data_IF_477474317195
#
_entry.id   IF_477474317195
#
_cell.length_a   1.000
_cell.length_b   1.000
_cell.length_c   1.000
_cell.angle_alpha   90.00
_cell.angle_beta   90.00
_cell.angle_gamma   90.00
#
_symmetry.space_group_name_H-M   'P 1'
#
loop_
_entity.id
_entity.type
_entity.pdbx_description
1 polymer ?
#
# COMPACT_ATOMS: atom_id res chain seq x y z
N UNK A 1 28.54 -27.95 2.68
CA UNK A 1 29.39 -27.65 1.61
C UNK A 1 29.04 -28.12 0.34
N UNK A 2 29.80 -26.29 0.08
CA UNK A 2 29.16 -25.86 -1.50
C UNK A 2 29.55 -26.76 -2.39
N UNK A 3 28.66 -27.07 -3.50
CA UNK A 3 28.76 -27.84 -5.04
C UNK A 3 29.22 -26.48 -6.24
N UNK A 4 30.28 -26.98 -6.71
CA UNK A 4 31.16 -26.36 -8.04
C UNK A 4 29.78 -25.49 -8.99
N UNK A 5 28.15 -26.48 -9.04
CA UNK A 5 27.36 -26.37 -9.91
C UNK A 5 25.98 -25.09 -9.48
N UNK A 6 25.95 -24.86 -10.38
CA UNK A 6 24.71 -23.92 -10.23
C UNK A 6 23.26 -24.25 -9.65
N UNK A 7 23.28 -23.35 -8.52
CA UNK A 7 21.73 -24.05 -7.19
C UNK A 7 20.62 -23.06 -7.84
N UNK A 8 19.66 -23.89 -8.02
CA UNK A 8 18.39 -23.60 -8.62
C UNK A 8 17.56 -22.93 -7.74
N UNK A 9 17.47 -22.42 -6.16
CA UNK A 9 17.32 -22.33 -4.93
C UNK A 9 16.27 -22.71 -4.39
N UNK A 10 15.17 -23.26 -4.70
CA UNK A 10 14.18 -23.41 -4.63
C UNK A 10 14.25 -24.16 -3.02
N UNK A 11 13.26 -24.04 -2.31
CA UNK A 11 12.49 -24.25 -0.86
C UNK A 11 11.55 -25.78 -0.85
N UNK A 12 12.13 -26.64 0.04
CA UNK A 12 12.81 -26.88 1.20
C UNK A 12 14.63 -27.24 0.65
N UNK A 13 14.55 -27.89 -0.79
CA UNK A 13 15.75 -28.22 -1.42
C UNK A 13 15.90 -27.90 -2.78
N UNK A 14 16.87 -27.85 -3.47
CA UNK A 14 17.38 -27.21 -5.11
C UNK A 14 17.30 -28.52 -5.56
N UNK A 15 16.89 -28.82 -6.75
CA UNK A 15 16.33 -29.72 -7.57
C UNK A 15 17.92 -30.77 -7.74
N UNK A 16 19.04 -29.72 -7.57
CA UNK A 16 20.42 -30.55 -7.71
C UNK A 16 20.15 -31.39 -6.39
N UNK A 17 20.51 -30.60 -5.08
CA UNK A 17 20.49 -31.40 -4.03
C UNK A 17 19.82 -31.94 -3.56
N UNK A 18 18.47 -32.30 -3.90
CA UNK A 18 17.32 -33.49 -4.10
C UNK A 18 18.25 -34.82 -4.84
N UNK A 19 18.56 -34.29 -6.31
CA UNK A 19 18.89 -35.43 -7.25
C UNK A 19 20.58 -36.14 -6.20
N UNK A 20 20.57 -35.69 -5.82
CA UNK A 20 22.40 -36.05 -5.18
C UNK A 20 21.86 -36.48 -3.95
N UNK A 21 21.01 -36.40 -3.51
CA UNK A 21 20.48 -37.24 -2.16
C UNK A 21 21.15 -36.37 -1.16
N UNK A 22 21.69 -35.35 -1.41
CA UNK A 22 21.88 -33.98 -0.18
C UNK A 22 21.22 -33.24 0.58
N UNK A 23 21.35 -32.87 2.13
CA UNK A 23 21.00 -32.19 2.96
C UNK A 23 21.09 -30.01 2.24
N UNK A 24 20.10 -29.76 1.86
CA UNK A 24 20.28 -28.25 1.16
C UNK A 24 20.23 -27.61 2.36
N UNK A 25 21.66 -27.19 2.90
CA UNK A 25 21.52 -26.26 3.60
C UNK A 25 21.86 -24.63 2.45
N UNK A 26 20.50 -23.71 2.77
CA UNK A 26 21.02 -22.27 2.57
C UNK A 26 21.15 -21.91 4.21
N UNK A 27 22.23 -20.77 3.39
CA UNK A 27 22.69 -20.46 5.10
C UNK A 27 21.45 -18.83 4.94
N UNK A 28 20.69 -19.13 6.09
CA UNK A 28 20.25 -17.96 6.31
C UNK A 28 21.20 -16.73 6.15
N UNK A 29 21.09 -16.29 5.23
CA UNK A 29 21.08 -14.73 5.30
C UNK A 29 19.87 -13.88 6.49
N UNK A 30 20.26 -14.01 7.50
CA UNK A 30 20.29 -12.76 8.35
C UNK A 30 19.40 -11.63 7.62
N UNK A 31 18.06 -11.61 7.86
CA UNK A 31 17.20 -10.59 7.12
C UNK A 31 17.81 -9.84 7.16
N UNK A 32 18.00 -8.90 5.49
CA UNK A 32 18.06 -7.51 5.05
C UNK A 32 19.69 -6.85 4.68
N UNK A 33 19.78 -7.57 3.66
CA UNK A 33 20.88 -6.59 2.88
C UNK A 33 20.39 -5.25 2.63
N UNK A 34 20.86 -4.41 3.67
CA UNK A 34 20.66 -3.02 3.41
C UNK A 34 20.81 -2.60 1.56
N UNK A 35 20.38 -1.79 1.49
CA UNK A 35 20.16 -0.99 0.15
C UNK A 35 21.41 -0.23 0.64
N UNK A 36 21.98 -0.78 -0.39
CA UNK A 36 23.85 0.27 -0.38
C UNK A 36 23.22 1.32 -0.82
N UNK A 37 22.57 2.54 0.13
CA UNK A 37 22.45 4.06 0.51
C UNK A 37 22.82 3.97 2.06
N UNK A 38 23.88 5.10 1.96
CA UNK A 38 24.34 5.35 3.22
C UNK A 38 22.90 5.49 4.14
N UNK A 39 23.23 5.08 4.94
CA UNK A 39 21.69 4.93 5.78
C UNK A 39 22.18 5.04 7.31
N UNK A 40 21.77 6.06 8.01
CA UNK A 40 22.09 6.90 9.23
C UNK A 40 21.98 5.52 10.01
N UNK A 41 21.35 4.33 10.09
CA UNK A 41 21.27 3.35 10.88
C UNK A 41 22.90 2.53 11.44
N UNK A 42 23.97 3.36 10.91
CA UNK A 42 25.61 2.48 11.26
C UNK A 42 25.56 3.56 12.71
N UNK A 43 25.15 4.60 13.03
CA UNK A 43 25.53 5.38 14.10
C UNK A 43 24.93 5.21 15.27
N UNK A 44 23.42 4.47 15.09
CA UNK A 44 22.52 4.03 16.51
C UNK A 44 22.71 2.75 16.36
N UNK A 45 22.96 1.79 17.66
CA UNK A 45 22.93 0.31 18.12
C UNK A 45 21.34 -0.01 18.17
N UNK A 46 20.95 -0.61 17.27
CA UNK A 46 19.71 -1.28 17.36
C UNK A 46 19.43 -1.43 18.64
N UNK A 47 18.38 -1.25 19.33
CA UNK A 47 18.23 -1.09 20.55
C UNK A 47 17.46 -3.10 20.82
N UNK A 48 17.94 -3.70 21.73
CA UNK A 48 18.14 -5.28 21.57
C UNK A 48 15.89 -5.43 22.16
N UNK A 49 15.71 -4.42 22.31
CA UNK A 49 13.75 -4.25 22.63
C UNK A 49 13.56 -3.20 21.64
N UNK A 50 12.20 -3.66 20.77
CA UNK A 50 11.63 -3.41 20.32
C UNK A 50 11.32 -2.26 21.07
N UNK A 51 10.99 -0.77 20.39
CA UNK A 51 10.18 0.53 21.32
C UNK A 51 8.58 0.45 21.70
N UNK A 52 8.36 0.19 22.93
CA UNK A 52 7.62 -0.55 23.44
C UNK A 52 6.05 0.32 22.76
N UNK A 53 4.90 -1.21 22.23
CA UNK A 53 3.78 -0.33 21.41
C UNK A 53 2.68 0.52 22.42
N UNK A 54 2.92 0.65 23.79
CA UNK A 54 2.13 1.48 24.37
C UNK A 54 2.37 2.86 24.55
N UNK A 55 3.90 3.40 23.56
CA UNK A 55 3.96 4.99 23.71
C UNK A 55 3.36 5.56 22.30
N UNK A 56 3.16 4.42 21.26
CA UNK A 56 2.47 4.99 20.33
C UNK A 56 1.06 5.26 19.85
N UNK A 57 0.73 6.66 19.74
CA UNK A 57 -0.81 7.11 19.80
C UNK A 57 -1.42 5.78 18.95
N UNK A 58 -1.05 5.22 18.14
CA UNK A 58 -2.27 4.44 17.30
C UNK A 58 -1.56 2.67 17.35
N UNK A 59 -0.96 2.35 18.47
CA UNK A 59 -0.78 0.71 18.76
C UNK A 59 -1.76 -0.03 18.46
N UNK A 60 -2.66 0.38 17.95
CA UNK A 60 -3.83 -0.68 17.49
C UNK A 60 -3.30 -1.17 15.71
N UNK A 61 -3.14 0.28 14.99
CA UNK A 61 -2.98 -0.09 13.98
C UNK A 61 -1.35 -0.35 13.27
N UNK A 62 -0.38 -0.94 14.67
CA UNK A 62 0.42 -1.25 14.35
C UNK A 62 0.96 -2.73 14.08
N UNK A 63 -0.74 -3.92 14.00
CA UNK A 63 -0.49 -4.72 13.62
C UNK A 63 -0.23 -4.92 12.14
N UNK A 64 0.16 -6.37 12.08
CA UNK A 64 0.74 -6.77 10.55
C UNK A 64 -0.70 -7.05 9.56
N UNK A 65 -0.66 -6.03 8.84
CA UNK A 65 -2.10 -5.41 8.31
C UNK A 65 -1.86 -6.61 6.50
N UNK A 66 -2.78 -7.15 6.94
CA UNK A 66 -3.27 -8.34 5.14
C UNK A 66 -2.79 -7.42 4.04
N UNK A 67 -2.84 -8.03 3.49
CA UNK A 67 -2.32 -7.62 1.71
C UNK A 67 -3.16 -6.00 1.26
N UNK A 68 -4.68 -6.45 1.50
CA UNK A 68 -5.75 -5.57 1.58
C UNK A 68 -6.15 -5.40 2.54
N UNK A 69 -5.65 -5.13 3.79
CA UNK A 69 -6.33 -4.42 5.10
C UNK A 69 -6.52 -2.53 4.85
N UNK A 70 -5.68 -1.84 4.29
CA UNK A 70 -6.00 -0.43 3.78
C UNK A 70 -6.78 -0.78 2.13
N UNK A 71 -7.07 -1.88 2.14
CA UNK A 71 -8.36 -1.71 0.46
C UNK A 71 -9.47 -1.23 1.45
N UNK A 72 -9.87 0.54 0.62
CA UNK A 72 -11.25 0.47 0.72
C UNK A 72 -12.12 -0.04 1.16
N UNK A 73 -12.45 -0.67 2.92
CA UNK A 73 -14.07 -0.74 2.52
C UNK A 73 -14.62 -0.08 2.47
N UNK A 74 -15.65 -0.77 1.61
CA UNK A 74 -17.14 -0.11 1.32
C UNK A 74 -17.81 -0.08 2.54
N UNK A 75 -17.78 1.37 2.66
CA UNK A 75 -18.48 2.31 3.96
C UNK A 75 -19.92 2.96 3.13
N UNK A 76 -20.66 2.07 3.39
CA UNK A 76 -22.49 2.50 3.24
C UNK A 76 -22.46 4.10 3.80
N UNK A 77 -22.79 4.09 5.33
CA UNK A 77 -22.14 5.58 5.46
C UNK A 77 -22.05 6.64 5.06
N UNK A 78 -20.73 6.20 4.85
CA UNK A 78 -19.57 7.39 4.24
C UNK A 78 -20.64 8.07 2.44
N UNK A 79 -21.47 7.13 1.78
CA UNK A 79 -21.61 7.06 0.86
C UNK A 79 -22.78 8.31 0.81
N UNK A 80 -23.60 7.90 2.31
CA UNK A 80 -25.36 8.37 2.53
C UNK A 80 -24.95 9.64 2.81
N UNK A 81 -23.60 10.09 4.09
CA UNK A 81 -23.46 11.46 4.27
C UNK A 81 -23.03 12.25 3.42
N UNK A 82 -21.93 11.96 1.88
CA UNK A 82 -21.39 12.62 1.36
C UNK A 82 -22.87 12.87 -0.06
N UNK A 83 -23.74 11.78 -0.31
CA UNK A 83 -24.77 11.96 -0.97
C UNK A 83 -25.48 12.95 -0.81
N UNK A 84 -25.75 13.12 0.83
CA UNK A 84 -26.76 14.57 1.56
C UNK A 84 -25.88 15.52 1.57
N UNK A 85 -24.65 16.12 1.45
CA UNK A 85 -23.58 17.22 1.54
C UNK A 85 -23.02 17.45 0.34
N UNK A 86 -23.08 16.39 -1.07
CA UNK A 86 -23.13 16.98 -1.89
C UNK A 86 -24.05 17.41 -2.86
N UNK A 87 -24.22 18.63 -3.09
CA UNK A 87 -25.28 19.63 -4.42
C UNK A 87 -25.33 19.17 -5.49
N UNK A 88 -26.21 19.07 -6.25
CA UNK A 88 -26.64 18.33 -7.80
C UNK A 88 -25.44 18.82 -8.52
N UNK A 89 -24.95 19.76 -8.64
CA UNK A 89 -23.81 20.58 -9.61
C UNK A 89 -23.14 19.61 -9.65
N UNK A 90 -22.86 18.37 -9.41
CA UNK A 90 -21.35 17.32 -9.43
C UNK A 90 -20.46 17.74 -10.46
N UNK A 91 -20.66 18.09 -11.50
CA UNK A 91 -20.59 18.54 -12.99
C UNK A 91 -19.93 20.21 -12.78
N UNK A 92 -20.34 21.13 -12.38
CA UNK A 92 -19.85 22.50 -11.95
C UNK A 92 -17.97 22.19 -10.82
N UNK A 93 -18.40 21.64 -9.90
CA UNK A 93 -17.30 21.02 -9.03
C UNK A 93 -15.75 20.30 -9.79
N UNK A 94 -16.26 19.50 -10.57
CA UNK A 94 -15.69 18.96 -11.49
C UNK A 94 -14.54 19.86 -12.19
N UNK A 95 -15.48 20.89 -12.80
CA UNK A 95 -14.22 21.36 -14.05
C UNK A 95 -13.59 22.63 -13.03
N UNK A 96 -14.38 22.65 -11.20
CA UNK A 96 -13.50 23.88 -10.39
C UNK A 96 -12.21 23.62 -9.96
N UNK A 97 -12.98 21.81 -9.80
CA UNK A 97 -11.31 20.90 -9.71
C UNK A 97 -10.05 20.83 -10.54
N UNK A 98 -10.53 20.92 -11.86
CA UNK A 98 -9.69 20.62 -12.87
C UNK A 98 -8.92 22.07 -13.25
N UNK A 99 -9.54 23.41 -12.67
CA UNK A 99 -9.06 24.44 -13.37
C UNK A 99 -7.82 25.01 -12.04
N UNK A 100 -8.48 24.35 -10.83
CA UNK A 100 -7.67 24.47 -9.51
C UNK A 100 -6.12 23.71 -9.14
N UNK A 101 -6.70 23.25 -8.83
CA UNK A 101 -6.09 21.79 -7.94
C UNK A 101 -5.30 20.87 -9.19
N UNK A 102 -5.97 20.57 -9.80
CA UNK A 102 -5.37 19.07 -11.14
C UNK A 102 -4.10 20.07 -12.12
N UNK A 103 -3.93 21.72 -12.28
CA UNK A 103 -2.56 22.34 -12.49
C UNK A 103 -1.62 22.05 -12.07
N UNK A 104 -1.73 21.79 -10.57
CA UNK A 104 -0.51 21.85 -9.50
C UNK A 104 -0.37 19.84 -9.21
N UNK A 105 -1.88 19.43 -9.31
CA UNK A 105 -1.94 17.78 -8.47
C UNK A 105 -2.68 17.18 -9.53
N UNK A 106 -2.06 16.34 -11.18
CA UNK A 106 -3.03 16.23 -11.84
C UNK A 106 -3.27 14.52 -11.80
N UNK A 107 -3.16 14.20 -10.33
CA UNK A 107 -3.53 13.27 -9.96
C UNK A 107 -5.16 12.19 -10.55
N UNK A 108 -5.88 12.59 -11.33
CA UNK A 108 -7.31 12.53 -11.36
C UNK A 108 -7.18 12.66 -12.46
N UNK A 109 -7.62 11.71 -13.70
CA UNK A 109 -7.51 12.50 -15.22
C UNK A 109 -9.09 12.62 -15.34
N UNK A 110 -9.48 13.66 -16.71
CA UNK A 110 -10.74 13.95 -16.94
C UNK A 110 -11.68 13.35 -17.02
N UNK A 111 -11.22 12.65 -18.00
CA UNK A 111 -12.10 11.29 -18.14
C UNK A 111 -12.56 10.30 -17.42
N UNK A 112 -12.01 10.22 -16.16
CA UNK A 112 -12.14 9.28 -15.06
C UNK A 112 -12.94 10.00 -14.23
N UNK A 113 -12.92 11.19 -14.33
CA UNK A 113 -13.73 12.02 -13.25
C UNK A 113 -14.92 12.49 -13.68
N UNK A 114 -15.38 12.84 -14.98
CA UNK A 114 -16.30 12.78 -15.97
C UNK A 114 -16.85 11.13 -15.36
N UNK A 115 -16.58 10.19 -15.74
CA UNK A 115 -16.98 8.74 -15.84
C UNK A 115 -17.52 8.34 -14.64
N UNK A 116 -17.07 8.87 -13.51
CA UNK A 116 -17.49 8.20 -12.13
C UNK A 116 -18.29 9.03 -11.68
N UNK A 117 -18.46 10.20 -12.08
CA UNK A 117 -19.76 11.50 -11.74
C UNK A 117 -20.81 11.08 -12.67
N UNK A 118 -20.73 10.31 -13.61
CA UNK A 118 -22.26 9.96 -14.64
C UNK A 118 -22.51 8.45 -13.96
N UNK A 119 -21.58 7.43 -13.35
CA UNK A 119 -21.55 6.32 -13.11
C UNK A 119 -22.62 6.16 -12.23
N UNK A 120 -23.72 6.06 -12.22
CA UNK A 120 -24.61 6.10 -11.21
C UNK A 120 -24.72 4.88 -10.09
N UNK A 121 -23.67 3.76 -10.34
CA UNK A 121 -23.56 2.99 -10.17
C UNK A 121 -23.25 2.94 -8.33
N UNK A 122 -24.38 2.44 -7.57
CA UNK A 122 -23.61 2.11 -6.34
C UNK A 122 -22.70 1.19 -5.91
N UNK A 123 -22.27 1.41 -6.62
CA UNK A 123 -20.75 0.51 -6.35
C UNK A 123 -19.52 1.31 -5.99
N UNK A 124 -19.54 3.11 -7.27
CA UNK A 124 -18.13 3.22 -6.71
C UNK A 124 -17.80 3.71 -5.39
N UNK A 125 -16.56 3.89 -5.06
CA UNK A 125 -16.33 4.36 -3.69
C UNK A 125 -16.23 5.43 -3.40
N UNK A 126 -16.79 5.81 -2.21
CA UNK A 126 -16.99 7.10 -2.07
C UNK A 126 -15.84 8.03 -1.61
N UNK A 127 -14.72 7.79 -1.90
CA UNK A 127 -13.99 8.42 -2.11
C UNK A 127 -13.39 9.72 -2.82
N UNK A 128 -13.95 9.54 -4.21
CA UNK A 128 -14.16 10.73 -5.42
C UNK A 128 -14.87 11.45 -4.83
N UNK A 129 -16.02 11.62 -4.13
CA UNK A 129 -17.01 12.36 -3.63
C UNK A 129 -16.64 13.20 -2.37
N UNK A 130 -16.30 12.66 -1.71
CA UNK A 130 -15.21 13.09 -0.30
C UNK A 130 -14.34 13.94 -1.20
N UNK A 131 -13.47 13.63 -1.81
CA UNK A 131 -12.43 14.40 -2.32
C UNK A 131 -12.67 15.75 -2.84
N UNK A 132 -14.02 15.40 -3.51
CA UNK A 132 -14.83 16.96 -4.14
C UNK A 132 -15.53 17.68 -2.94
N UNK A 133 -15.76 17.12 -2.20
CA UNK A 133 -16.36 18.03 -0.98
C UNK A 133 -15.29 18.62 -0.08
N UNK A 134 -13.73 18.08 -0.38
CA UNK A 134 -12.77 18.60 0.57
C UNK A 134 -11.59 19.96 -0.17
N UNK A 135 -12.49 19.87 -1.55
CA UNK A 135 -12.12 21.13 -2.58
C UNK A 135 -12.56 22.35 -2.31
#
# INVERSE_FOLDING_TARGET
>A
RRLKRKCTREVPACALCYRLGKTCEYAETAASEAFTGISAAAFFPRPAEAFPLPFFLDSEYLTSQSVNALSWSRHPYIHQIVAEHLDDDRVTLCEHYLSTVHKWLPMISRKRLFNEVNSDATEVDGCLAIFLLSM
#
